data_IF_732770763081
#
_entry.id   IF_732770763081
#
_cell.length_a   1.000
_cell.length_b   1.000
_cell.length_c   1.000
_cell.angle_alpha   90.00
_cell.angle_beta   90.00
_cell.angle_gamma   90.00
#
_symmetry.space_group_name_H-M   'P 1'
#
loop_
_entity.id
_entity.type
_entity.pdbx_description
1 polymer ?
#
# COMPACT_ATOMS: atom_id res chain seq x y z
N UNK A 1 -2.36 38.00 -10.47
CA UNK A 1 -1.68 36.72 -10.32
C UNK A 1 -2.54 36.05 -9.24
N UNK A 2 -2.96 34.51 -9.62
CA UNK A 2 -3.59 33.79 -8.85
C UNK A 2 -2.73 32.36 -8.84
N UNK A 3 -2.31 32.66 -7.61
CA UNK A 3 -1.59 31.35 -7.10
C UNK A 3 -2.53 30.49 -7.04
N UNK A 4 -2.38 29.31 -7.89
CA UNK A 4 -2.83 28.06 -7.92
C UNK A 4 -1.95 27.33 -6.86
N UNK A 5 -2.66 26.97 -5.76
CA UNK A 5 -1.42 25.79 -4.87
C UNK A 5 -1.35 24.85 -5.93
N UNK A 6 0.15 24.52 -6.70
CA UNK A 6 0.28 23.36 -6.98
C UNK A 6 -0.11 22.29 -5.53
N UNK A 7 -1.10 21.73 -5.50
CA UNK A 7 -1.68 20.03 -5.04
C UNK A 7 -0.39 18.91 -5.20
N UNK A 8 1.07 19.48 -4.90
CA UNK A 8 2.23 18.48 -4.85
C UNK A 8 1.24 17.24 -4.05
N UNK A 9 0.83 16.41 -5.39
CA UNK A 9 0.96 15.30 -4.93
C UNK A 9 1.66 14.80 -3.59
N UNK A 10 0.89 14.71 -2.61
CA UNK A 10 2.04 13.95 -1.36
C UNK A 10 3.14 12.83 -1.83
N UNK A 11 4.40 12.84 -1.98
CA UNK A 11 4.86 12.03 -2.11
C UNK A 11 4.71 10.71 -1.48
N UNK A 12 4.63 9.60 -1.76
CA UNK A 12 3.68 8.10 -1.44
C UNK A 12 5.14 7.88 0.04
N UNK A 13 4.42 8.39 1.55
CA UNK A 13 5.28 8.06 2.89
C UNK A 13 4.62 6.76 3.44
N UNK A 14 5.27 5.69 3.38
CA UNK A 14 5.50 4.71 3.75
C UNK A 14 5.45 4.79 5.11
N UNK A 15 4.80 5.97 5.91
CA UNK A 15 5.46 6.00 6.92
C UNK A 15 4.39 5.39 8.14
N UNK A 16 4.63 5.15 9.23
CA UNK A 16 3.90 4.18 10.14
C UNK A 16 2.78 5.01 10.26
N UNK A 17 1.41 4.94 9.90
CA UNK A 17 0.25 5.63 9.81
C UNK A 17 -0.42 5.04 11.27
N UNK A 18 -1.08 5.47 11.80
CA UNK A 18 -1.61 5.70 13.32
C UNK A 18 -2.98 5.19 12.68
N UNK A 19 -3.57 3.74 12.37
CA UNK A 19 -4.56 3.22 12.86
C UNK A 19 -5.77 2.71 14.01
N UNK A 20 -7.13 3.08 13.81
CA UNK A 20 -7.95 3.04 14.81
C UNK A 20 -7.86 1.13 14.97
N UNK A 21 -8.35 0.86 16.54
CA UNK A 21 -8.65 -0.43 16.69
C UNK A 21 -10.17 -0.98 15.83
N UNK A 22 -10.79 0.27 15.44
CA UNK A 22 -12.17 -0.03 15.03
C UNK A 22 -11.42 -0.25 13.15
N UNK A 23 -10.99 0.24 12.99
CA UNK A 23 -10.89 0.46 11.61
C UNK A 23 -9.86 -1.08 11.28
N UNK A 24 -8.85 -1.72 11.87
CA UNK A 24 -8.68 -2.91 11.75
C UNK A 24 -9.03 -3.74 11.55
N UNK A 25 -10.56 -3.67 12.93
CA UNK A 25 -11.58 -4.90 12.50
C UNK A 25 -12.41 -4.85 11.76
N UNK A 26 -12.67 -3.94 10.69
CA UNK A 26 -13.21 -3.81 9.51
C UNK A 26 -12.63 -4.22 8.62
N UNK A 27 -11.12 -5.04 8.73
CA UNK A 27 -10.79 -5.39 7.69
C UNK A 27 -10.05 -7.31 8.06
N UNK A 28 -10.54 -8.04 6.95
CA UNK A 28 -10.58 -9.32 7.42
C UNK A 28 -8.80 -9.54 7.01
N UNK A 29 -8.33 -10.70 7.42
CA UNK A 29 -6.93 -11.53 7.29
C UNK A 29 -7.07 -11.91 6.08
N UNK A 30 -6.26 -11.77 4.62
CA UNK A 30 -6.19 -12.10 3.71
C UNK A 30 -4.86 -13.16 3.68
N UNK A 31 -3.87 -12.80 4.51
CA UNK A 31 -2.11 -13.69 4.15
C UNK A 31 -1.84 -12.56 5.19
N UNK A 32 -0.91 -14.21 6.19
CA UNK A 32 0.17 -13.68 6.70
C UNK A 32 1.44 -13.98 6.81
N UNK A 33 2.43 -13.69 6.47
CA UNK A 33 3.93 -13.87 6.66
C UNK A 33 4.64 -14.09 8.08
N UNK A 34 5.62 -14.71 8.53
CA UNK A 34 6.61 -14.60 9.14
C UNK A 34 7.56 -13.45 8.85
N UNK A 35 8.10 -12.98 10.24
CA UNK A 35 9.07 -11.60 10.02
C UNK A 35 9.76 -11.84 11.19
N UNK A 36 10.64 -12.77 10.87
CA UNK A 36 11.66 -13.20 12.21
C UNK A 36 11.30 -13.68 13.68
N UNK A 37 10.81 -13.15 14.40
CA UNK A 37 10.48 -13.27 15.36
C UNK A 37 8.55 -12.66 15.49
N UNK A 38 8.55 -12.46 14.76
CA UNK A 38 6.80 -11.19 14.57
C UNK A 38 6.19 -12.28 13.38
N UNK A 39 5.20 -11.15 12.90
CA UNK A 39 4.36 -11.95 11.43
C UNK A 39 3.88 -10.62 11.01
N UNK A 40 3.41 -10.27 9.73
CA UNK A 40 2.80 -9.30 8.71
C UNK A 40 1.52 -9.64 8.54
N UNK A 41 0.94 -9.16 8.34
CA UNK A 41 -0.90 -9.50 7.80
C UNK A 41 -1.06 -8.41 6.65
N UNK A 42 -1.86 -9.13 5.47
CA UNK A 42 -2.12 -8.35 4.48
C UNK A 42 -3.50 -8.61 5.07
N UNK A 43 -4.34 -7.24 4.65
CA UNK A 43 -5.77 -7.70 5.61
C UNK A 43 -5.89 -6.68 4.14
N UNK A 44 -7.79 -7.54 3.56
CA UNK A 44 -8.87 -6.11 2.86
C UNK A 44 -9.55 -5.76 3.67
N UNK A 45 -9.88 -4.65 3.02
CA UNK A 45 -11.13 -3.83 3.51
C UNK A 45 -11.94 -3.18 3.15
N UNK A 46 -13.31 -3.06 3.80
CA UNK A 46 -14.36 -3.04 2.90
C UNK A 46 -14.77 -1.46 3.32
N UNK A 47 -16.05 -0.89 2.63
CA UNK A 47 -17.10 -0.06 2.77
C UNK A 47 -16.39 0.79 4.17
N UNK A 48 -16.27 1.88 4.05
CA UNK A 48 -15.47 2.72 5.46
C UNK A 48 -16.75 3.84 6.08
N UNK A 49 -16.87 4.72 4.56
CA UNK A 49 -18.14 5.60 4.85
C UNK A 49 -19.45 5.40 5.54
N UNK A 50 -20.40 6.26 6.05
CA UNK A 50 -20.96 6.41 6.79
C UNK A 50 -22.36 6.32 5.29
N UNK A 51 -23.31 6.28 5.73
CA UNK A 51 -24.43 6.40 4.49
C UNK A 51 -24.63 7.55 3.90
N UNK A 52 -24.68 8.55 4.70
CA UNK A 52 -25.03 9.72 4.46
C UNK A 52 -23.90 10.55 3.14
N UNK A 53 -22.37 10.25 3.60
CA UNK A 53 -20.99 10.57 2.89
C UNK A 53 -20.97 9.70 2.05
N UNK A 54 -21.42 8.64 1.88
CA UNK A 54 -21.34 7.55 0.78
C UNK A 54 -22.85 7.80 -0.52
N UNK A 55 -23.85 8.38 -0.06
CA UNK A 55 -24.51 9.09 -0.80
C UNK A 55 -24.45 10.19 -1.55
N UNK A 56 -23.60 11.15 -0.85
CA UNK A 56 -23.28 12.17 -1.34
C UNK A 56 -21.90 12.01 -2.25
N UNK A 57 -20.96 10.66 -2.14
CA UNK A 57 -20.09 10.43 -3.19
C UNK A 57 -20.61 9.77 -4.42
N UNK A 58 -21.63 9.34 -4.03
CA UNK A 58 -22.51 8.94 -5.35
C UNK A 58 -23.17 9.49 -6.02
N UNK A 59 -23.49 10.93 -5.82
CA UNK A 59 -23.69 11.93 -6.36
C UNK A 59 -23.41 12.42 -7.22
N UNK A 60 -21.63 12.81 -6.53
CA UNK A 60 -20.74 13.68 -7.21
C UNK A 60 -19.83 12.41 -8.29
N UNK A 61 -19.60 11.04 -7.85
CA UNK A 61 -19.15 10.34 -8.43
C UNK A 61 -20.26 10.08 -10.29
N UNK A 62 -21.47 10.07 -10.33
CA UNK A 62 -22.18 10.42 -11.84
C UNK A 62 -22.01 11.98 -11.91
N UNK A 63 -22.43 12.98 -11.28
CA UNK A 63 -21.79 14.13 -12.28
C UNK A 63 -20.53 14.47 -12.75
N UNK A 64 -19.47 13.31 -11.86
CA UNK A 64 -17.97 13.63 -13.02
C UNK A 64 -17.51 12.23 -13.86
N UNK A 65 -18.80 11.50 -13.82
CA UNK A 65 -18.48 10.21 -14.73
C UNK A 65 -17.38 9.16 -13.75
N UNK A 66 -17.34 9.54 -12.55
CA UNK A 66 -16.02 8.76 -12.26
C UNK A 66 -16.67 7.48 -11.33
N UNK A 67 -18.07 6.81 -11.49
CA UNK A 67 -18.29 5.62 -11.01
C UNK A 67 -17.85 4.59 -11.70
N UNK A 68 -18.21 2.82 -10.77
CA UNK A 68 -17.05 2.21 -11.58
C UNK A 68 -18.17 1.82 -12.45
N UNK A 69 -18.14 1.11 -13.57
CA UNK A 69 -18.79 0.97 -14.86
C UNK A 69 -19.71 -0.28 -14.18
N UNK A 70 -21.19 -0.01 -14.76
CA UNK A 70 -22.19 -0.95 -14.30
C UNK A 70 -23.19 -0.04 -12.93
N UNK A 71 -22.14 0.74 -12.60
CA UNK A 71 -22.60 1.45 -11.00
C UNK A 71 -23.79 2.97 -11.52
N UNK A 72 -24.39 3.10 -11.20
CA UNK A 72 -25.09 3.98 -11.42
C UNK A 72 -25.93 5.17 -10.21
N UNK A 73 -27.00 6.05 -10.27
CA UNK A 73 -26.94 6.94 -8.90
C UNK A 73 -27.90 5.98 -8.25
N UNK A 74 -28.87 5.14 -8.75
CA UNK A 74 -29.77 4.15 -7.99
C UNK A 74 -29.25 3.38 -6.89
N UNK A 75 -28.49 2.68 -7.86
CA UNK A 75 -27.85 1.27 -7.17
C UNK A 75 -26.52 1.38 -6.40
N UNK A 76 -25.61 2.83 -6.49
CA UNK A 76 -24.71 3.36 -6.11
C UNK A 76 -24.26 2.96 -4.47
N UNK A 77 -25.24 3.33 -4.08
CA UNK A 77 -25.09 2.99 -2.31
C UNK A 77 -26.04 1.40 -1.43
N UNK A 78 -26.19 0.93 -2.86
CA UNK A 78 -26.66 -0.60 -2.29
C UNK A 78 -24.46 -1.43 -2.55
N UNK A 79 -24.59 -1.18 -3.71
CA UNK A 79 -23.68 -1.41 -4.58
C UNK A 79 -22.44 -1.39 -3.89
N UNK A 80 -22.10 -0.18 -2.98
CA UNK A 80 -20.88 0.42 -1.90
C UNK A 80 -21.44 -0.38 -0.84
N UNK A 81 -22.19 -0.82 -0.60
CA UNK A 81 -22.65 -1.41 1.36
C UNK A 81 -22.45 -2.93 1.09
N UNK A 82 -22.90 -3.35 -0.03
CA UNK A 82 -22.07 -5.11 -0.27
C UNK A 82 -20.85 -5.03 -0.56
N UNK A 83 -20.04 -3.99 -0.38
CA UNK A 83 -18.62 -3.90 -0.89
C UNK A 83 -17.95 -4.36 -2.09
N UNK A 84 -18.93 -4.18 -3.27
CA UNK A 84 -18.70 -4.17 -4.52
C UNK A 84 -17.49 -3.42 -4.98
N UNK A 85 -17.36 -2.26 -4.55
CA UNK A 85 -16.03 -1.54 -4.69
C UNK A 85 -16.58 -0.16 -3.85
N UNK A 86 -15.04 0.27 -3.72
CA UNK A 86 -14.40 1.32 -2.79
C UNK A 86 -14.36 2.94 -3.40
N UNK A 87 -15.18 3.64 -3.01
CA UNK A 87 -14.32 5.54 -3.96
C UNK A 87 -12.96 5.86 -3.27
N UNK A 88 -12.39 6.09 -4.22
CA UNK A 88 -10.97 6.50 -4.39
C UNK A 88 -10.61 7.35 -3.02
N UNK A 89 -9.46 6.36 -2.66
CA UNK A 89 -8.83 6.92 -1.31
C UNK A 89 -9.24 6.14 0.04
N UNK A 90 -10.48 5.51 -0.07
CA UNK A 90 -10.81 4.50 0.74
C UNK A 90 -9.58 3.80 1.03
N UNK A 91 -9.41 3.10 2.33
CA UNK A 91 -8.40 2.26 2.59
C UNK A 91 -8.83 0.81 1.64
N UNK A 92 -8.45 0.16 0.69
CA UNK A 92 -8.15 -0.96 0.42
C UNK A 92 -7.62 -2.09 0.88
N UNK A 93 -6.29 -2.05 1.11
CA UNK A 93 -5.64 -2.41 1.88
C UNK A 93 -4.77 -2.39 3.20
N UNK A 94 -4.57 -3.19 4.33
CA UNK A 94 -3.91 -2.54 5.31
C UNK A 94 -2.98 -3.50 5.69
N UNK A 95 -1.55 -3.01 5.74
CA UNK A 95 -0.59 -4.01 6.06
C UNK A 95 -0.16 -4.06 7.28
N UNK A 96 0.10 -4.97 8.47
CA UNK A 96 0.03 -4.47 9.43
C UNK A 96 1.33 -5.57 10.01
N UNK A 97 2.44 -5.21 10.49
CA UNK A 97 3.74 -5.64 11.32
C UNK A 97 3.45 -5.66 12.19
N UNK A 98 3.65 -6.99 13.06
CA UNK A 98 4.13 -7.30 14.73
C UNK A 98 5.39 -7.63 14.93
N UNK A 99 5.94 -6.97 16.54
CA UNK A 99 6.89 -8.17 16.82
C UNK A 99 5.96 -9.77 17.69
N UNK A 100 6.72 -10.34 18.07
CA UNK A 100 6.12 -11.26 19.07
C UNK A 100 5.50 -11.04 20.16
N UNK A 101 5.51 -10.13 21.04
CA UNK A 101 4.97 -9.43 21.60
C UNK A 101 3.67 -8.86 21.55
N UNK A 102 3.20 -8.50 20.39
CA UNK A 102 2.44 -7.78 19.63
C UNK A 102 1.97 -6.70 19.47
N UNK A 103 3.27 -6.31 19.52
CA UNK A 103 3.92 -4.74 19.27
C UNK A 103 3.58 -4.30 17.89
N UNK A 104 2.97 -3.31 17.58
CA UNK A 104 3.12 -3.01 16.01
C UNK A 104 4.43 -2.31 16.16
N UNK A 105 5.45 -2.88 14.42
CA UNK A 105 6.33 -2.38 14.29
C UNK A 105 6.03 -1.33 12.82
N UNK A 106 4.87 -2.15 12.10
CA UNK A 106 4.58 -1.23 10.81
C UNK A 106 2.79 -1.10 10.55
N UNK A 107 1.85 -0.11 10.41
CA UNK A 107 0.82 0.07 10.02
C UNK A 107 1.34 0.67 8.57
N UNK A 108 0.54 0.05 7.69
CA UNK A 108 0.22 0.96 6.62
C UNK A 108 -0.86 0.34 5.88
N UNK A 109 -1.27 1.71 4.89
CA UNK A 109 -2.29 1.87 4.27
C UNK A 109 -2.32 1.54 2.90
N UNK A 110 -3.14 0.90 1.74
CA UNK A 110 -3.20 1.15 0.53
C UNK A 110 -4.56 1.50 0.26
N UNK A 111 -4.55 2.91 -0.27
CA UNK A 111 -5.94 3.65 -0.72
C UNK A 111 -6.26 2.64 -1.71
N UNK A 112 -7.53 3.19 -2.33
CA UNK A 112 -8.31 2.57 -3.42
C UNK A 112 -8.05 3.51 -4.73
N UNK A 113 -7.16 2.96 -5.73
CA UNK A 113 -6.64 3.98 -6.71
C UNK A 113 -5.24 3.31 -7.14
N UNK A 114 -4.86 2.25 -6.07
CA UNK A 114 -3.39 2.27 -5.36
C UNK A 114 -3.56 0.57 -5.45
N UNK A 115 -2.45 0.33 -5.43
CA UNK A 115 -2.12 -1.61 -5.66
C UNK A 115 -1.01 -2.31 -5.10
N UNK A 116 -1.35 -3.21 -4.07
CA UNK A 116 0.10 -4.01 -3.81
C UNK A 116 1.04 -5.03 -4.85
N UNK A 117 1.77 -4.53 -5.39
CA UNK A 117 2.65 -5.14 -6.61
C UNK A 117 3.34 -6.68 -5.90
N UNK A 118 3.62 -6.31 -4.59
CA UNK A 118 4.49 -7.44 -4.00
C UNK A 118 4.17 -7.46 -2.51
N UNK A 119 4.53 -8.80 -2.37
CA UNK A 119 4.30 -9.07 -0.67
C UNK A 119 4.97 -10.16 -0.72
N UNK A 120 6.02 -10.61 -0.08
CA UNK A 120 7.06 -11.58 -0.14
C UNK A 120 7.80 -11.64 1.31
N UNK A 121 7.90 -12.84 1.83
CA UNK A 121 8.55 -13.12 3.08
C UNK A 121 9.77 -13.59 2.21
N UNK A 122 10.90 -13.06 2.89
CA UNK A 122 12.31 -13.22 2.92
C UNK A 122 13.59 -13.83 4.17
N UNK A 123 13.97 -14.38 4.71
CA UNK A 123 14.67 -14.54 5.87
C UNK A 123 13.71 -14.19 7.35
N UNK A 124 14.59 -13.38 7.86
CA UNK A 124 13.46 -12.45 8.80
C UNK A 124 13.10 -11.38 8.52
N UNK A 125 12.20 -11.21 7.20
CA UNK A 125 11.98 -9.86 6.66
C UNK A 125 10.67 -10.32 5.47
N UNK A 126 9.60 -9.04 5.66
CA UNK A 126 9.03 -9.36 4.35
C UNK A 126 8.75 -7.94 3.42
N UNK A 127 8.98 -8.30 1.68
CA UNK A 127 8.82 -6.97 1.30
C UNK A 127 7.38 -6.67 0.84
N UNK A 128 7.67 -5.39 0.45
CA UNK A 128 6.05 -4.77 0.20
C UNK A 128 6.54 -4.09 -1.12
N UNK A 129 6.17 -3.56 -2.20
CA UNK A 129 6.19 -3.15 -3.54
C UNK A 129 4.51 -3.00 -3.49
N UNK A 130 4.08 -1.25 -3.94
CA UNK A 130 3.27 -0.33 -4.39
C UNK A 130 3.56 0.19 -5.70
N UNK A 131 2.49 -0.38 -6.11
CA UNK A 131 2.10 0.97 -7.38
C UNK A 131 1.10 1.78 -7.61
N UNK A 132 0.56 3.56 -7.98
CA UNK A 132 0.04 4.34 -7.63
C UNK A 132 0.51 4.83 -9.35
N UNK A 133 -0.59 4.85 -10.29
CA UNK A 133 -0.59 5.53 -11.46
C UNK A 133 1.36 5.45 -11.79
N UNK A 134 1.92 6.34 -11.88
CA UNK A 134 3.44 6.09 -12.72
C UNK A 134 4.56 5.86 -11.54
N UNK A 135 3.94 5.78 -10.24
CA UNK A 135 4.84 5.74 -9.01
C UNK A 135 5.38 4.22 -8.55
N UNK A 136 6.04 3.94 -8.02
CA UNK A 136 6.18 2.53 -7.82
C UNK A 136 7.13 2.71 -6.52
N UNK A 137 6.75 2.14 -5.47
CA UNK A 137 7.63 2.27 -3.95
C UNK A 137 7.44 1.11 -3.20
N UNK A 138 8.90 0.79 -3.03
CA UNK A 138 9.05 -0.79 -2.05
C UNK A 138 9.69 -0.35 -0.53
N UNK A 139 8.96 -1.28 -0.03
CA UNK A 139 9.56 -1.34 1.47
C UNK A 139 9.76 -2.82 2.01
N UNK A 140 10.85 -2.77 2.72
CA UNK A 140 10.86 -4.19 3.85
C UNK A 140 10.91 -3.94 5.12
N UNK A 141 9.91 -4.94 5.48
CA UNK A 141 9.81 -4.83 6.63
C UNK A 141 10.59 -5.68 7.61
N UNK A 142 10.61 -5.16 8.84
CA UNK A 142 11.54 -6.02 9.95
C UNK A 142 11.43 -6.33 11.37
N UNK A 143 11.62 -7.21 11.95
CA UNK A 143 11.44 -6.79 13.20
C UNK A 143 11.85 -5.63 13.95
N UNK A 144 12.64 -5.02 13.47
CA UNK A 144 13.27 -4.06 14.31
C UNK A 144 12.93 -2.01 13.40
N UNK A 145 11.70 -2.21 12.48
CA UNK A 145 11.41 -1.37 12.01
C UNK A 145 11.41 -1.59 10.36
N UNK A 146 11.20 -0.53 9.56
CA UNK A 146 11.14 -0.28 8.41
C UNK A 146 11.93 0.32 7.39
N UNK A 147 12.53 0.06 6.14
CA UNK A 147 13.55 0.66 5.01
C UNK A 147 12.92 0.48 3.64
N UNK A 148 12.73 1.94 3.51
CA UNK A 148 11.71 2.48 2.37
C UNK A 148 13.11 2.04 1.13
N UNK A 149 12.97 2.03 0.33
CA UNK A 149 13.75 2.13 -1.09
C UNK A 149 13.47 3.33 -1.26
N UNK A 150 14.34 4.46 -2.44
CA UNK A 150 14.17 5.72 -2.54
C UNK A 150 12.74 5.68 -4.04
N UNK A 151 12.53 6.50 -4.70
CA UNK A 151 11.89 6.60 -5.91
C UNK A 151 12.83 5.70 -7.09
N UNK A 152 12.04 4.38 -7.55
CA UNK A 152 12.62 3.72 -8.28
C UNK A 152 12.94 4.40 -9.83
N UNK A 153 11.54 5.23 -10.24
CA UNK A 153 10.97 5.57 -11.75
C UNK A 153 10.08 5.21 -12.19
N UNK A 154 9.65 5.09 -13.85
CA UNK A 154 8.20 4.81 -13.88
C UNK A 154 8.32 3.14 -14.09
N UNK A 155 7.11 2.83 -13.59
CA UNK A 155 6.81 1.34 -13.85
C UNK A 155 7.10 0.67 -14.98
N UNK A 156 7.02 0.74 -16.38
CA UNK A 156 7.39 0.35 -17.40
C UNK A 156 8.95 -0.08 -17.37
N UNK A 157 9.46 0.62 -16.79
CA UNK A 157 11.01 0.35 -16.56
C UNK A 157 11.34 -0.51 -15.87
N UNK A 158 10.54 -0.84 -14.44
CA UNK A 158 10.77 -2.05 -14.02
C UNK A 158 10.07 -3.55 -13.93
N UNK A 159 10.77 -4.21 -14.65
CA UNK A 159 10.04 -5.51 -14.93
C UNK A 159 10.11 -7.01 -14.18
N UNK A 160 11.19 -6.63 -13.09
CA UNK A 160 10.87 -8.01 -12.18
C UNK A 160 11.58 -7.58 -10.84
N UNK A 161 11.20 -7.82 -9.84
CA UNK A 161 11.55 -7.75 -8.24
C UNK A 161 12.02 -8.95 -7.34
N UNK A 162 13.17 -9.46 -7.41
CA UNK A 162 13.56 -10.49 -6.53
C UNK A 162 14.43 -10.47 -5.66
N UNK A 163 14.36 -11.28 -4.33
CA UNK A 163 15.27 -10.88 -3.32
C UNK A 163 16.12 -12.43 -3.50
N UNK A 164 17.49 -12.27 -3.36
CA UNK A 164 18.91 -13.27 -3.65
C UNK A 164 19.60 -12.89 -2.64
N UNK A 165 20.09 -13.76 -1.81
CA UNK A 165 21.29 -13.82 -0.93
C UNK A 165 21.44 -12.18 -0.06
N UNK A 166 20.28 -12.04 0.45
CA UNK A 166 19.89 -10.62 1.16
C UNK A 166 19.96 -8.86 0.20
N UNK A 167 20.03 -9.22 -1.22
CA UNK A 167 20.04 -8.41 -1.84
C UNK A 167 18.47 -8.71 -2.55
N UNK A 168 17.55 -7.02 -2.42
CA UNK A 168 16.71 -6.52 -3.56
C UNK A 168 16.84 -6.38 -4.78
N UNK A 169 17.39 -7.42 -5.98
CA UNK A 169 17.09 -7.29 -7.58
C UNK A 169 16.05 -6.54 -7.82
N UNK A 170 16.15 -5.24 -8.35
CA UNK A 170 14.97 -4.49 -8.85
C UNK A 170 15.47 -4.43 -10.52
N UNK A 171 14.60 -5.67 -11.56
CA UNK A 171 15.31 -5.61 -12.83
C UNK A 171 14.63 -4.76 -13.72
N UNK A 172 15.34 -3.64 -14.41
CA UNK A 172 14.79 -2.80 -15.89
C UNK A 172 15.10 -3.35 -16.97
N UNK A 173 14.41 -2.09 -18.19
CA UNK A 173 15.15 -2.34 -19.51
C UNK A 173 15.92 -1.71 -19.76
N UNK A 174 16.58 -0.36 -18.93
CA UNK A 174 17.64 0.10 -18.68
C UNK A 174 18.92 -0.73 -18.44
N UNK A 175 18.78 -0.71 -16.91
CA UNK A 175 19.90 -1.25 -16.13
C UNK A 175 18.83 -2.41 -15.14
N UNK A 176 19.48 -3.08 -14.40
CA UNK A 176 19.42 -3.67 -12.84
C UNK A 176 19.95 -2.98 -11.89
N UNK A 177 18.83 -2.84 -11.00
CA UNK A 177 19.60 -1.93 -9.20
C UNK A 177 19.62 -3.08 -8.59
N UNK A 178 20.39 -2.92 -7.51
CA UNK A 178 20.83 -3.95 -6.37
C UNK A 178 20.14 -2.83 -5.22
N UNK A 179 19.35 -3.63 -4.03
CA UNK A 179 19.24 -2.51 -2.65
C UNK A 179 19.94 -3.85 -1.68
N UNK A 180 20.85 -4.24 -1.30
CA UNK A 180 21.76 -4.93 -0.21
C UNK A 180 20.65 -4.52 1.00
N UNK A 181 20.59 -5.42 2.00
CA UNK A 181 20.01 -5.57 3.05
C UNK A 181 20.96 -5.53 3.57
N UNK A 182 21.46 -4.17 4.69
CA UNK A 182 22.40 -4.46 5.45
C UNK A 182 21.64 -5.03 7.07
N UNK A 183 22.11 -6.12 7.46
CA UNK A 183 21.51 -7.11 8.85
C UNK A 183 21.91 -6.09 9.75
N UNK A 184 21.52 -5.16 10.51
CA UNK A 184 21.62 -5.08 11.67
C UNK A 184 21.93 -3.02 11.98
N UNK A 185 22.51 -2.84 11.07
CA UNK A 185 21.81 -1.32 10.90
C UNK A 185 21.14 -0.09 10.59
N UNK A 186 19.67 -1.12 10.30
CA UNK A 186 18.36 -0.59 9.84
C UNK A 186 18.61 0.52 8.35
N UNK A 187 19.42 -0.32 7.68
CA UNK A 187 19.96 0.74 6.45
C UNK A 187 19.74 0.05 5.27
N UNK A 188 19.71 0.33 4.09
CA UNK A 188 19.46 0.15 2.52
C UNK A 188 20.95 0.26 1.74
N UNK A 189 21.67 -0.01 1.77
CA UNK A 189 22.86 0.23 0.35
C UNK A 189 21.81 -0.13 -1.04
N UNK A 190 22.38 1.16 -2.04
CA UNK A 190 21.57 0.54 -3.25
C UNK A 190 23.03 1.09 -3.70
N UNK A 191 22.47 -0.04 -5.06
CA UNK A 191 24.29 -0.07 -6.00
C UNK A 191 23.49 -0.11 -7.65
N UNK A 192 24.17 0.64 -8.26
CA UNK A 192 23.51 0.47 -9.88
C UNK A 192 24.62 -0.11 -10.56
#
# INVERSE_FOLDING_TARGET
MILLPLLAAAAFDLAPVRVTGDQVRRCIVDETLPLGRGTVEKRSCGPSLDAETARKRCKEGVRHNTLPPGIWEENCLDEYTRGHFLFRGEIKELIIARRKDGSAVLVFKVPEGDHLTTFQHFADAVLIGIGGGKSFHYAVATTRGVLKAPYLGDPEEIRDVSVIGGRIRVTGRARAMYIDLVPGTDQLLIRK
#
